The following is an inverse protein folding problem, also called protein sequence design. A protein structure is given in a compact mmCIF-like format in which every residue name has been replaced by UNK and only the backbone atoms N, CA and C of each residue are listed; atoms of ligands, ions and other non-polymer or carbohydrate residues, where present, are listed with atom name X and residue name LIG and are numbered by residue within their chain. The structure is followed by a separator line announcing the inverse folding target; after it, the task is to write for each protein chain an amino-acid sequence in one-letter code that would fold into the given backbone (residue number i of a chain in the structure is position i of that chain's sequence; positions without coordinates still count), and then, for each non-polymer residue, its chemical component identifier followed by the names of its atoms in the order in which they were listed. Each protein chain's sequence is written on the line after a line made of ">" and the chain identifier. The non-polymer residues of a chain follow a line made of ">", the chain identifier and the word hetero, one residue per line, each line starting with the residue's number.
data_IF_470405150083
#
_entry.id   IF_470405150083
#
_cell.length_a   1.000
_cell.length_b   1.000
_cell.length_c   1.000
_cell.angle_alpha   90.00
_cell.angle_beta   90.00
_cell.angle_gamma   90.00
#
_symmetry.space_group_name_H-M   'P 1'
#
loop_
_entity.id
_entity.type
_entity.pdbx_description
1 polymer ?
#
# COMPACT_ATOMS: atom_id res chain seq x y z
N UNK A 1 -20.68 -21.66 -19.02
CA UNK A 1 -20.83 -22.10 -17.78
C UNK A 1 -22.12 -22.45 -16.72
N UNK A 2 -21.61 -23.72 -16.22
CA UNK A 2 -22.41 -24.37 -15.24
C UNK A 2 -23.65 -23.14 -14.55
N UNK A 3 -24.50 -22.74 -14.44
CA UNK A 3 -25.54 -22.24 -14.12
C UNK A 3 -25.23 -21.97 -12.47
N UNK A 4 -24.44 -22.57 -11.45
CA UNK A 4 -24.90 -23.31 -10.20
C UNK A 4 -23.28 -22.40 -9.51
N UNK A 5 -22.26 -21.86 -10.19
CA UNK A 5 -20.98 -21.58 -10.71
C UNK A 5 -21.40 -20.15 -10.57
N UNK A 6 -22.40 -19.33 -11.23
CA UNK A 6 -22.86 -17.70 -11.52
C UNK A 6 -23.17 -17.36 -10.50
N UNK A 7 -23.93 -18.04 -9.38
CA UNK A 7 -24.89 -17.60 -8.22
C UNK A 7 -23.79 -17.46 -7.16
N UNK A 8 -22.80 -17.03 -7.60
CA UNK A 8 -21.96 -16.95 -6.29
C UNK A 8 -21.10 -15.34 -7.13
N UNK A 9 -21.68 -15.06 -8.13
CA UNK A 9 -20.78 -13.99 -8.93
C UNK A 9 -21.37 -12.29 -8.37
N UNK A 10 -20.81 -11.94 -7.07
CA UNK A 10 -21.78 -10.54 -6.89
C UNK A 10 -21.23 -9.32 -8.37
N UNK A 11 -20.82 -9.96 -8.98
CA UNK A 11 -20.35 -8.47 -9.95
C UNK A 11 -20.21 -9.57 -11.76
N UNK A 12 -20.59 -8.76 -12.70
CA UNK A 12 -20.28 -9.02 -13.87
C UNK A 12 -19.13 -8.47 -14.56
N UNK A 13 -18.50 -9.83 -15.19
CA UNK A 13 -17.01 -9.49 -15.60
C UNK A 13 -16.83 -8.39 -17.08
N UNK A 14 -16.12 -7.80 -16.80
CA UNK A 14 -16.04 -7.27 -18.15
C UNK A 14 -15.06 -7.17 -19.30
N UNK A 15 -14.84 -7.05 -20.44
CA UNK A 15 -13.63 -7.25 -21.19
C UNK A 15 -12.30 -6.29 -21.15
N UNK A 16 -11.64 -7.22 -20.49
CA UNK A 16 -10.15 -6.48 -20.41
C UNK A 16 -10.04 -6.37 -18.52
N UNK A 17 -10.97 -6.99 -17.57
CA UNK A 17 -11.14 -7.59 -16.52
C UNK A 17 -10.10 -8.52 -16.01
N UNK A 18 -9.02 -8.46 -14.99
CA UNK A 18 -7.80 -9.52 -14.35
C UNK A 18 -9.06 -9.79 -13.72
N UNK A 19 -9.07 -11.09 -13.27
CA UNK A 19 -9.87 -12.12 -11.99
C UNK A 19 -8.99 -12.97 -11.79
N UNK A 20 -9.32 -13.39 -10.32
CA UNK A 20 -7.97 -14.25 -9.60
C UNK A 20 -9.48 -15.53 -9.60
N UNK A 21 -9.44 -16.35 -10.30
CA UNK A 21 -9.97 -17.61 -10.20
C UNK A 21 -9.41 -18.99 -9.65
N UNK A 22 -10.43 -19.31 -8.66
CA UNK A 22 -10.33 -20.77 -7.63
C UNK A 22 -10.72 -21.82 -8.62
N UNK A 23 -10.56 -22.89 -8.82
CA UNK A 23 -10.90 -23.94 -9.33
C UNK A 23 -10.30 -25.18 -9.38
N UNK A 24 -11.08 -26.35 -10.55
CA UNK A 24 -10.36 -27.69 -10.70
C UNK A 24 -9.84 -27.91 -11.84
N UNK A 25 -9.01 -28.34 -12.44
CA UNK A 25 -8.65 -28.69 -13.75
C UNK A 25 -9.30 -30.11 -13.67
N UNK A 26 -9.90 -30.65 -14.69
CA UNK A 26 -10.71 -31.91 -15.38
C UNK A 26 -10.18 -31.98 -16.64
N UNK A 27 -9.56 -33.44 -16.95
CA UNK A 27 -8.71 -33.42 -17.65
C UNK A 27 -9.52 -35.10 -18.79
N UNK A 28 -9.80 -34.73 -19.58
CA UNK A 28 -10.80 -35.73 -20.69
C UNK A 28 -9.61 -36.93 -21.21
N UNK A 29 -8.77 -38.03 -20.93
CA UNK A 29 -7.58 -38.62 -21.54
C UNK A 29 -8.28 -38.95 -22.78
N UNK A 30 -9.27 -39.50 -23.21
CA UNK A 30 -9.35 -39.87 -24.64
C UNK A 30 -8.91 -38.93 -25.64
N UNK A 31 -9.10 -37.51 -25.27
CA UNK A 31 -8.73 -36.14 -26.31
C UNK A 31 -7.93 -35.50 -26.09
N UNK A 32 -7.35 -35.46 -25.00
CA UNK A 32 -6.18 -34.89 -24.50
C UNK A 32 -6.82 -33.08 -23.80
N UNK A 33 -8.13 -32.96 -23.77
CA UNK A 33 -8.56 -31.95 -23.44
C UNK A 33 -8.39 -31.40 -21.48
N UNK A 34 -8.06 -30.43 -21.55
CA UNK A 34 -8.11 -30.26 -20.20
C UNK A 34 -9.42 -28.61 -19.60
N UNK A 35 -10.01 -28.99 -19.46
CA UNK A 35 -11.05 -27.80 -19.00
C UNK A 35 -10.30 -27.52 -17.66
N UNK A 36 -10.78 -26.28 -17.60
CA UNK A 36 -10.49 -25.75 -16.22
C UNK A 36 -11.83 -25.19 -15.59
N UNK A 37 -12.41 -26.13 -14.84
CA UNK A 37 -13.30 -25.83 -13.63
C UNK A 37 -13.79 -24.61 -12.95
N UNK A 38 -14.23 -23.23 -13.12
CA UNK A 38 -14.23 -22.44 -11.97
C UNK A 38 -15.20 -22.41 -11.25
N UNK A 39 -14.40 -22.58 -9.91
CA UNK A 39 -15.61 -22.69 -8.93
C UNK A 39 -15.72 -21.64 -7.92
N UNK A 40 -14.67 -20.37 -7.96
CA UNK A 40 -15.04 -19.14 -7.36
C UNK A 40 -13.83 -17.85 -8.21
N UNK A 41 -14.45 -17.27 -8.13
CA UNK A 41 -14.21 -15.75 -8.87
C UNK A 41 -14.33 -14.50 -8.26
N UNK A 42 -12.62 -13.72 -8.41
CA UNK A 42 -12.63 -12.66 -7.62
C UNK A 42 -11.86 -11.54 -8.19
N UNK A 43 -12.29 -10.46 -8.68
CA UNK A 43 -11.97 -9.77 -9.10
C UNK A 43 -10.25 -9.49 -8.93
N UNK A 44 -9.33 -9.20 -9.58
CA UNK A 44 -7.99 -9.61 -9.12
C UNK A 44 -7.56 -7.90 -9.08
N UNK A 45 -7.51 -7.13 -8.03
CA UNK A 45 -6.43 -6.26 -7.24
C UNK A 45 -7.46 -4.97 -7.50
N UNK A 46 -6.70 -3.84 -6.72
CA UNK A 46 -7.37 -2.76 -6.60
C UNK A 46 -8.57 -1.95 -5.87
N UNK A 47 -9.62 -2.78 -6.45
CA UNK A 47 -10.79 -2.98 -5.72
C UNK A 47 -10.61 -2.63 -4.52
N UNK A 48 -11.02 -3.67 -3.25
CA UNK A 48 -10.74 -3.72 -1.97
C UNK A 48 -9.96 -2.69 -1.47
N UNK A 49 -8.81 -2.90 -1.35
CA UNK A 49 -7.70 -1.94 -1.07
C UNK A 49 -7.86 -0.67 -0.90
N UNK A 50 -8.13 -0.49 -2.22
CA UNK A 50 -8.25 1.01 -2.65
C UNK A 50 -9.71 1.42 -1.58
N UNK A 51 -10.89 0.61 -1.62
CA UNK A 51 -11.75 0.85 -1.20
C UNK A 51 -11.55 1.11 0.37
N UNK A 52 -10.85 0.38 0.93
CA UNK A 52 -10.25 0.96 2.48
C UNK A 52 -9.52 1.97 2.31
N UNK A 53 -8.64 2.54 1.90
CA UNK A 53 -7.77 3.53 1.47
C UNK A 53 -8.96 4.66 1.46
N UNK A 54 -9.65 4.50 0.43
CA UNK A 54 -10.49 5.75 0.19
C UNK A 54 -11.59 5.97 1.74
N UNK A 55 -11.59 5.10 1.85
CA UNK A 55 -12.52 5.05 3.64
C UNK A 55 -11.47 5.92 4.31
N UNK A 56 -10.86 5.16 4.47
CA UNK A 56 -9.64 5.57 5.83
C UNK A 56 -9.01 7.17 5.54
N UNK A 57 -8.72 7.52 3.89
CA UNK A 57 -8.85 9.01 3.66
C UNK A 57 -9.70 10.14 4.07
N UNK A 58 -10.83 9.77 3.48
CA UNK A 58 -12.37 10.13 4.12
C UNK A 58 -12.75 10.31 5.73
N UNK A 59 -12.02 9.41 6.32
CA UNK A 59 -12.10 9.51 7.91
C UNK A 59 -10.91 10.01 8.56
N UNK A 60 -9.76 10.27 8.12
CA UNK A 60 -8.78 10.76 8.82
C UNK A 60 -9.22 12.68 8.16
N UNK A 61 -9.56 12.56 6.73
CA UNK A 61 -10.05 13.74 6.40
C UNK A 61 -10.91 14.93 7.44
N UNK A 62 -12.08 13.90 7.84
CA UNK A 62 -13.01 14.48 8.52
C UNK A 62 -12.93 14.68 10.26
N UNK A 63 -11.95 14.14 10.33
CA UNK A 63 -10.63 14.00 11.68
C UNK A 63 -9.89 15.74 11.88
N UNK A 64 -9.91 16.21 10.71
CA UNK A 64 -9.38 17.38 10.31
C UNK A 64 -7.55 17.31 10.56
N UNK A 65 -7.24 16.18 10.47
CA UNK A 65 -5.59 16.23 10.59
C UNK A 65 -4.97 16.60 9.51
N UNK A 66 -5.98 16.29 8.37
CA UNK A 66 -5.01 17.32 7.21
C UNK A 66 -5.51 18.95 7.04
N UNK A 67 -5.87 19.47 8.22
CA UNK A 67 -6.27 20.86 8.24
C UNK A 67 -5.20 21.74 7.68
N UNK A 68 -5.57 22.83 7.05
CA UNK A 68 -4.13 23.88 6.57
C UNK A 68 -3.79 24.61 8.48
N UNK A 69 -4.98 24.68 9.17
CA UNK A 69 -4.59 25.46 10.07
C UNK A 69 -3.37 24.62 11.00
N UNK A 70 -3.56 23.55 10.99
CA UNK A 70 -2.39 22.57 11.44
C UNK A 70 -0.74 23.09 10.54
N UNK A 71 -1.00 22.77 9.59
CA UNK A 71 0.21 23.39 8.62
C UNK A 71 0.98 24.80 9.11
N UNK A 72 2.37 24.00 9.39
CA UNK A 72 3.25 25.71 9.55
C UNK A 72 4.22 25.73 8.63
N UNK A 73 4.65 27.02 8.15
CA UNK A 73 4.91 27.39 6.85
C UNK A 73 6.56 27.23 7.59
N UNK A 74 7.32 26.52 5.78
CA UNK A 74 8.52 25.82 6.10
C UNK A 74 9.34 26.84 5.82
N UNK A 75 10.72 27.33 6.85
CA UNK A 75 11.25 28.18 6.53
C UNK A 75 12.02 28.08 5.30
N UNK A 76 12.41 29.04 4.74
CA UNK A 76 13.71 29.18 3.36
C UNK A 76 14.61 28.24 3.80
N UNK A 77 15.26 28.37 4.69
CA UNK A 77 16.46 27.83 5.41
C UNK A 77 16.83 27.22 6.62
N UNK A 78 16.25 25.94 6.84
CA UNK A 78 16.19 25.20 8.01
C UNK A 78 17.54 24.86 8.70
N UNK A 79 17.76 25.25 9.58
CA UNK A 79 18.55 25.52 10.74
C UNK A 79 18.80 24.01 11.37
N UNK A 80 17.64 23.33 11.19
CA UNK A 80 17.74 22.32 12.18
C UNK A 80 16.86 21.04 11.12
N UNK A 81 17.14 20.09 10.88
CA UNK A 81 16.71 19.14 10.36
C UNK A 81 16.85 17.28 10.94
N UNK A 82 15.26 17.52 12.03
CA UNK A 82 15.17 16.29 12.41
C UNK A 82 14.80 14.70 11.64
N UNK A 83 15.47 13.84 11.81
CA UNK A 83 15.63 12.49 10.37
C UNK A 83 15.00 11.81 11.62
N UNK A 84 13.45 10.89 11.78
CA UNK A 84 12.98 10.34 12.37
C UNK A 84 13.00 8.86 11.26
N UNK A 85 13.96 7.93 11.47
CA UNK A 85 14.15 6.41 10.70
C UNK A 85 14.27 5.53 11.76
N UNK A 86 14.87 4.21 10.48
CA UNK A 86 15.00 2.93 11.65
C UNK A 86 16.91 3.18 11.90
N UNK A 87 17.46 2.46 12.81
CA UNK A 87 18.43 2.62 13.24
C UNK A 87 19.41 1.95 12.18
N UNK A 88 19.09 0.92 11.12
CA UNK A 88 19.71 0.25 10.59
C UNK A 88 19.00 0.39 9.33
N UNK A 89 19.06 1.30 8.65
CA UNK A 89 18.62 1.96 7.02
C UNK A 89 19.81 2.49 6.75
N UNK A 90 20.03 1.68 5.06
CA UNK A 90 20.83 2.55 3.90
C UNK A 90 20.12 3.71 3.87
N UNK A 91 18.49 4.28 3.90
CA UNK A 91 18.60 5.19 3.72
C UNK A 91 18.86 6.62 4.49
N UNK A 92 19.14 6.14 5.88
CA UNK A 92 19.44 7.29 7.11
C UNK A 92 20.80 7.65 6.41
N UNK A 93 21.88 6.67 6.26
CA UNK A 93 23.35 7.06 5.86
C UNK A 93 23.31 8.26 4.18
N UNK A 94 22.55 7.50 3.49
CA UNK A 94 22.04 8.85 2.14
C UNK A 94 21.56 9.98 2.55
N UNK A 95 20.72 10.01 3.17
CA UNK A 95 19.90 11.04 4.08
C UNK A 95 21.19 11.99 4.30
N UNK A 96 21.90 11.44 5.25
CA UNK A 96 23.19 12.45 6.04
C UNK A 96 24.17 12.56 5.08
N UNK A 97 24.61 11.56 4.22
CA UNK A 97 25.68 11.91 3.41
C UNK A 97 25.38 13.11 2.33
N UNK A 98 24.07 13.22 1.99
CA UNK A 98 23.28 14.08 0.76
C UNK A 98 23.50 15.56 1.66
N UNK A 99 23.14 15.56 3.16
CA UNK A 99 22.93 16.78 3.62
C UNK A 99 24.19 17.54 3.94
N UNK A 100 25.11 16.40 4.47
CA UNK A 100 26.31 17.21 4.67
C UNK A 100 26.96 17.68 3.45
N UNK A 101 26.81 16.99 1.70
CA UNK A 101 27.20 17.54 0.89
C UNK A 101 26.89 18.74 0.91
N UNK A 102 25.42 18.78 0.36
CA UNK A 102 24.74 19.98 0.03
C UNK A 102 24.01 21.03 0.91
N UNK A 103 23.97 20.48 2.05
CA UNK A 103 23.32 21.53 2.87
C UNK A 103 24.11 21.91 3.92
N UNK A 104 25.56 21.85 4.43
CA UNK A 104 26.43 21.78 5.25
C UNK A 104 26.47 22.58 6.99
N UNK A 105 25.37 23.33 6.72
CA UNK A 105 24.91 24.79 7.67
C UNK A 105 23.53 24.21 8.30
N UNK A 106 23.14 23.19 8.06
CA UNK A 106 22.11 22.18 8.69
C UNK A 106 22.59 21.33 9.98
N UNK A 107 21.91 21.51 11.02
CA UNK A 107 22.03 21.18 12.28
C UNK A 107 21.30 19.28 12.02
N UNK A 108 22.11 18.26 12.03
CA UNK A 108 21.09 17.04 11.94
C UNK A 108 20.99 16.36 13.24
N UNK A 109 19.15 16.17 13.39
CA UNK A 109 18.80 15.28 14.83
C UNK A 109 18.41 14.25 14.42
N UNK A 110 18.99 12.99 14.25
CA UNK A 110 18.66 11.30 14.07
C UNK A 110 17.89 11.20 15.06
N UNK A 111 16.31 10.65 14.84
CA UNK A 111 16.08 10.06 16.16
C UNK A 111 15.44 8.49 15.56
N UNK A 112 16.16 7.63 15.88
CA UNK A 112 16.07 6.26 15.83
C UNK A 112 14.87 5.45 16.02
N UNK A 113 13.87 5.40 14.84
CA UNK A 113 12.68 4.63 15.42
C UNK A 113 11.78 3.71 14.71
N UNK A 114 11.19 2.85 15.06
CA UNK A 114 10.51 1.75 14.27
C UNK A 114 9.30 2.48 13.44
N UNK A 115 9.64 2.06 12.03
CA UNK A 115 9.02 2.88 11.05
C UNK A 115 7.79 1.93 10.29
N UNK A 116 7.56 0.62 11.05
CA UNK A 116 6.47 -0.13 10.60
C UNK A 116 6.65 -1.22 11.33
N UNK A 117 5.62 -2.27 11.44
CA UNK A 117 5.04 -3.09 12.18
C UNK A 117 4.28 -2.54 13.33
N UNK A 118 3.17 -3.42 14.17
CA UNK A 118 2.54 -3.50 15.10
C UNK A 118 3.16 -2.12 16.29
N UNK A 119 4.42 -2.33 16.65
CA UNK A 119 5.21 -1.71 17.52
C UNK A 119 5.56 -0.27 17.20
N UNK A 120 5.34 0.15 16.04
CA UNK A 120 6.07 1.85 15.51
C UNK A 120 5.03 2.59 16.32
N UNK A 121 3.66 2.32 16.28
CA UNK A 121 2.90 3.56 16.66
C UNK A 121 3.17 3.67 18.28
N UNK A 122 4.21 2.84 19.12
CA UNK A 122 4.44 3.07 20.41
C UNK A 122 5.48 3.46 20.64
N UNK A 123 6.62 3.25 19.49
CA UNK A 123 8.09 3.36 19.54
C UNK A 123 8.23 5.10 19.37
N UNK A 124 7.19 6.18 19.02
CA UNK A 124 7.33 7.34 18.89
C UNK A 124 6.96 8.41 20.04
#
# INVERSE_FOLDING_TARGET
>A
MFRWANEGLKFEPENGMKVMTKGNIDVYAPQGRYNFVVTQVHPKGVGELYIRFLQLKERLTKEGLFDVKFKQQLPRFPQRIGIITSPTGAALQDIVNILKRRFPCAEILVVPTLVQGENAAKDI
#
